data_IF_479911087728
#
_entry.id   IF_479911087728
#
_cell.length_a   1.000
_cell.length_b   1.000
_cell.length_c   1.000
_cell.angle_alpha   90.00
_cell.angle_beta   90.00
_cell.angle_gamma   90.00
#
_symmetry.space_group_name_H-M   'P 1'
#
loop_
_entity.id
_entity.type
_entity.pdbx_description
1 polymer ?
#
# COMPACT_ATOMS: atom_id res chain seq x y z
N UNK A 1 -2.59 71.20 40.79
CA UNK A 1 -3.33 69.90 39.77
C UNK A 1 -3.74 71.10 38.69
N UNK A 2 -3.38 71.65 37.60
CA UNK A 2 -4.28 72.14 36.88
C UNK A 2 -4.60 71.94 35.31
N UNK A 3 -5.32 71.54 35.36
CA UNK A 3 -6.49 70.38 34.59
C UNK A 3 -6.53 71.23 33.00
N UNK A 4 -6.24 71.54 32.44
CA UNK A 4 -6.15 72.17 30.84
C UNK A 4 -7.39 71.61 30.00
N UNK A 5 -8.62 72.11 30.22
CA UNK A 5 -9.65 72.33 29.45
C UNK A 5 -9.32 72.18 27.69
N UNK A 6 -9.42 71.49 26.75
CA UNK A 6 -9.33 72.22 25.38
C UNK A 6 -10.46 72.69 24.98
N UNK A 7 -9.84 73.71 24.48
CA UNK A 7 -10.54 74.92 23.60
C UNK A 7 -11.16 74.45 22.33
N UNK A 8 -13.06 74.31 22.13
CA UNK A 8 -13.64 73.86 21.25
C UNK A 8 -12.97 74.65 19.72
N UNK A 9 -12.38 73.64 19.00
CA UNK A 9 -12.15 74.38 17.50
C UNK A 9 -13.91 74.84 16.88
N UNK A 10 -13.40 75.75 16.12
CA UNK A 10 -14.04 76.87 15.13
C UNK A 10 -15.37 75.74 14.37
N UNK A 11 -15.80 76.30 13.84
CA UNK A 11 -16.78 76.10 13.15
C UNK A 11 -16.35 75.71 11.39
N UNK A 12 -15.45 76.79 11.21
CA UNK A 12 -14.36 76.68 9.80
C UNK A 12 -13.06 75.29 10.06
N UNK A 13 -12.49 75.38 11.13
CA UNK A 13 -11.94 74.44 11.15
C UNK A 13 -12.53 72.99 11.44
N UNK A 14 -13.32 72.88 11.59
CA UNK A 14 -14.73 71.19 11.71
C UNK A 14 -14.38 71.18 10.23
N UNK A 15 -15.14 72.21 9.49
CA UNK A 15 -15.38 72.18 7.66
C UNK A 15 -14.39 71.20 7.01
N UNK A 16 -12.87 71.65 7.42
CA UNK A 16 -11.58 71.76 6.81
C UNK A 16 -11.51 70.39 7.12
N UNK A 17 -11.40 69.92 8.16
CA UNK A 17 -11.46 68.50 8.52
C UNK A 17 -12.49 67.50 8.39
N UNK A 18 -13.69 67.78 7.68
CA UNK A 18 -14.52 67.13 6.97
C UNK A 18 -14.40 66.93 5.04
N UNK A 19 -14.21 67.74 5.50
CA UNK A 19 -13.59 68.31 3.41
C UNK A 19 -12.53 67.18 3.29
N UNK A 20 -11.20 67.69 4.48
CA UNK A 20 -10.46 66.54 4.36
C UNK A 20 -10.27 64.93 4.26
N UNK A 21 -11.25 64.45 5.39
CA UNK A 21 -11.68 62.91 5.28
C UNK A 21 -12.65 62.59 4.28
N UNK A 22 -13.50 63.57 3.65
CA UNK A 22 -14.06 63.12 2.10
C UNK A 22 -13.28 63.01 1.16
N UNK A 23 -12.65 63.87 0.60
CA UNK A 23 -11.40 63.63 -0.12
C UNK A 23 -10.58 62.83 0.01
N UNK A 24 -9.76 61.73 0.88
CA UNK A 24 -9.45 60.78 0.96
C UNK A 24 -10.17 59.58 1.52
N UNK A 25 -11.56 59.68 1.57
CA UNK A 25 -11.99 58.56 1.62
C UNK A 25 -12.85 58.38 0.14
N UNK A 26 -13.00 59.18 -0.15
CA UNK A 26 -13.66 59.14 -2.09
C UNK A 26 -12.28 58.29 -3.13
N UNK A 27 -11.18 58.67 -2.26
CA UNK A 27 -9.62 58.42 -3.07
C UNK A 27 -9.62 56.81 -2.70
N UNK A 28 -9.12 56.21 -1.47
CA UNK A 28 -9.61 55.04 -0.73
C UNK A 28 -10.71 53.92 -1.70
N UNK A 29 -11.71 54.62 -2.09
CA UNK A 29 -12.70 53.61 -3.20
C UNK A 29 -12.55 53.59 -4.38
N UNK A 30 -11.82 54.30 -5.09
CA UNK A 30 -10.90 54.30 -6.04
C UNK A 30 -9.61 52.97 -6.46
N UNK A 31 -9.27 52.32 -5.59
CA UNK A 31 -8.02 51.67 -5.71
C UNK A 31 -8.08 49.95 -5.20
N UNK A 32 -9.42 49.89 -5.34
CA UNK A 32 -9.73 48.55 -4.63
C UNK A 32 -9.15 47.36 -6.00
N UNK A 33 -8.03 47.29 -6.57
CA UNK A 33 -7.72 46.37 -7.52
C UNK A 33 -8.85 44.96 -7.45
N UNK A 34 -9.40 44.27 -7.99
CA UNK A 34 -10.65 43.33 -8.93
C UNK A 34 -9.27 42.20 -7.81
N UNK A 35 -9.50 41.75 -6.58
CA UNK A 35 -8.95 40.49 -5.60
C UNK A 35 -8.50 39.18 -7.24
N UNK A 36 -7.04 39.29 -7.17
CA UNK A 36 -6.74 38.28 -7.88
C UNK A 36 -7.56 36.83 -8.03
N UNK A 37 -8.00 36.40 -9.67
CA UNK A 37 -8.45 35.45 -9.63
C UNK A 37 -7.98 33.99 -8.28
N UNK A 38 -8.67 33.42 -7.53
CA UNK A 38 -8.24 32.16 -6.85
C UNK A 38 -7.27 31.46 -7.28
N UNK A 39 -5.96 31.02 -7.15
CA UNK A 39 -4.95 29.83 -7.79
C UNK A 39 -5.76 28.91 -8.23
N UNK A 40 -6.34 28.60 -9.33
CA UNK A 40 -6.90 26.95 -9.72
C UNK A 40 -6.19 25.95 -9.03
N UNK A 41 -7.19 25.75 -7.97
CA UNK A 41 -6.69 23.86 -7.24
C UNK A 41 -5.83 23.18 -8.31
N UNK A 42 -4.97 22.88 -7.41
CA UNK A 42 -3.76 22.09 -8.26
C UNK A 42 -4.90 20.78 -8.46
N UNK A 43 -4.98 20.18 -10.01
CA UNK A 43 -5.30 19.44 -10.31
C UNK A 43 -4.50 17.73 -10.04
N UNK A 44 -3.66 18.16 -8.71
CA UNK A 44 -2.99 17.28 -8.71
C UNK A 44 -3.93 16.07 -8.00
N UNK A 45 -4.07 14.74 -8.71
CA UNK A 45 -4.81 13.84 -7.86
C UNK A 45 -3.09 13.48 -6.63
N UNK A 46 -3.64 13.75 -5.20
CA UNK A 46 -2.46 13.02 -4.66
C UNK A 46 -1.93 11.72 -5.07
N UNK A 47 -0.74 11.64 -5.86
CA UNK A 47 0.08 10.39 -5.72
C UNK A 47 -0.36 9.51 -4.58
N UNK A 48 -1.06 8.51 -4.81
CA UNK A 48 -1.33 7.60 -4.17
C UNK A 48 -0.10 6.73 -3.41
N UNK A 49 1.34 7.38 -3.08
CA UNK A 49 2.61 6.58 -2.57
C UNK A 49 1.96 6.47 -0.66
N UNK A 50 1.02 6.68 -0.69
CA UNK A 50 0.21 6.49 0.46
C UNK A 50 0.53 4.97 0.83
N UNK A 51 1.30 4.69 1.59
CA UNK A 51 0.93 2.95 2.09
C UNK A 51 0.83 2.02 1.27
N UNK A 52 1.68 2.16 0.34
CA UNK A 52 1.64 0.77 -0.60
C UNK A 52 2.63 -0.43 0.84
N UNK A 53 1.78 -0.88 1.39
CA UNK A 53 2.76 -2.48 2.22
C UNK A 53 3.39 -3.25 1.06
N UNK A 54 4.33 -3.51 1.24
CA UNK A 54 5.49 -4.44 0.50
C UNK A 54 5.38 -6.15 1.27
N UNK A 55 4.65 -6.72 0.67
CA UNK A 55 4.28 -8.40 1.36
C UNK A 55 5.19 -9.21 1.00
N UNK A 56 7.05 -9.02 -0.06
CA UNK A 56 7.21 -9.11 0.47
C UNK A 56 8.81 -9.30 0.99
N UNK A 57 8.49 -8.58 1.82
CA UNK A 57 9.25 -7.96 2.63
C UNK A 57 9.30 -8.60 3.73
N UNK A 58 10.30 -9.15 4.27
CA UNK A 58 10.73 -10.41 5.12
C UNK A 58 11.43 -10.27 6.37
N UNK A 59 11.15 -10.02 7.65
CA UNK A 59 12.00 -9.85 8.83
C UNK A 59 13.84 -11.09 8.60
N UNK A 60 14.69 -10.68 9.04
CA UNK A 60 15.69 -11.28 9.10
C UNK A 60 15.66 -12.28 9.56
N UNK A 61 15.13 -12.62 10.85
CA UNK A 61 15.05 -13.70 11.86
C UNK A 61 14.17 -15.05 11.17
N UNK A 62 13.36 -14.53 9.82
CA UNK A 62 12.50 -15.62 9.36
C UNK A 62 12.69 -15.65 7.94
N UNK A 63 14.19 -15.42 7.44
CA UNK A 63 14.24 -15.90 5.96
C UNK A 63 14.72 -17.57 5.93
N UNK A 64 14.88 -17.85 7.27
CA UNK A 64 14.98 -19.21 6.78
C UNK A 64 13.41 -20.15 6.69
N UNK A 65 12.61 -19.62 7.98
CA UNK A 65 11.65 -20.15 7.69
C UNK A 65 10.59 -19.92 6.41
N UNK A 66 11.04 -18.81 5.89
CA UNK A 66 10.54 -18.15 4.46
C UNK A 66 11.23 -19.10 3.29
N UNK A 67 12.54 -19.38 3.33
CA UNK A 67 13.27 -20.06 2.27
C UNK A 67 12.73 -21.89 2.51
N UNK A 68 11.95 -22.02 3.31
CA UNK A 68 11.06 -23.68 3.96
C UNK A 68 9.52 -23.53 3.13
N UNK A 69 8.62 -22.71 3.51
CA UNK A 69 8.03 -22.23 2.92
C UNK A 69 7.59 -21.75 1.37
N UNK A 70 8.97 -20.90 0.38
CA UNK A 70 8.72 -21.24 -0.75
C UNK A 70 9.08 -22.82 -1.26
N UNK A 71 10.22 -23.49 -0.60
CA UNK A 71 10.23 -25.11 -1.30
C UNK A 71 8.61 -25.74 -0.71
N UNK A 72 7.65 -25.74 0.34
CA UNK A 72 6.66 -25.87 0.06
C UNK A 72 5.66 -25.37 -0.85
N UNK A 73 5.42 -23.79 -1.41
CA UNK A 73 4.92 -23.74 -1.86
C UNK A 73 5.25 -24.36 -3.62
N UNK A 74 6.63 -24.39 -3.99
CA UNK A 74 7.03 -24.75 -5.18
C UNK A 74 6.56 -26.45 -5.19
N UNK A 75 6.78 -27.06 -3.97
CA UNK A 75 6.28 -28.56 -4.10
C UNK A 75 4.78 -28.39 -4.36
N UNK A 76 3.81 -27.77 -3.84
CA UNK A 76 2.47 -28.38 -3.81
C UNK A 76 1.81 -27.30 -5.64
N UNK A 77 2.67 -26.73 -5.94
CA UNK A 77 2.62 -26.19 -7.80
C UNK A 77 2.97 -27.09 -8.19
N UNK A 78 4.39 -27.82 -8.15
CA UNK A 78 5.26 -28.74 -9.20
C UNK A 78 4.16 -29.90 -9.09
N UNK A 79 3.21 -30.34 -9.11
CA UNK A 79 1.81 -30.91 -9.74
C UNK A 79 1.75 -30.71 -10.94
N UNK A 80 2.26 -31.91 -11.90
CA UNK A 80 1.84 -31.42 -13.54
C UNK A 80 0.63 -32.07 -13.80
N UNK A 81 -0.24 -30.49 -14.13
CA UNK A 81 -1.64 -30.38 -14.53
C UNK A 81 -1.31 -31.25 -16.09
N UNK A 82 -1.93 -32.14 -16.09
CA UNK A 82 -2.30 -32.91 -17.64
C UNK A 82 -3.00 -31.95 -18.31
N UNK A 83 -2.41 -30.84 -18.80
CA UNK A 83 -3.53 -30.12 -19.44
C UNK A 83 -3.16 -30.73 -21.23
N UNK A 84 -2.94 -31.68 -20.94
CA UNK A 84 -2.39 -31.92 -22.88
C UNK A 84 -3.81 -32.90 -23.04
N UNK A 85 -4.78 -32.25 -24.06
CA UNK A 85 -5.85 -32.77 -24.31
C UNK A 85 -5.30 -34.45 -24.91
N UNK A 86 -6.27 -36.05 -24.62
CA UNK A 86 -5.91 -36.71 -25.09
C UNK A 86 -5.25 -37.42 -26.02
N UNK A 87 -5.40 -36.77 -27.24
CA UNK A 87 -5.01 -36.78 -28.73
C UNK A 87 -3.70 -36.46 -28.65
N UNK A 88 -2.75 -35.74 -28.14
CA UNK A 88 -1.91 -35.06 -27.95
C UNK A 88 -0.89 -35.59 -26.37
N UNK A 89 -1.58 -36.46 -26.11
CA UNK A 89 -0.36 -37.44 -24.58
C UNK A 89 0.84 -38.17 -25.04
N UNK A 90 0.68 -38.26 -26.93
CA UNK A 90 1.37 -39.31 -27.18
C UNK A 90 2.85 -38.50 -28.40
N UNK A 91 2.44 -37.35 -28.88
CA UNK A 91 3.20 -36.35 -29.25
C UNK A 91 4.25 -36.41 -28.64
N UNK A 92 5.11 -36.81 -29.97
CA UNK A 92 7.00 -36.71 -29.38
C UNK A 92 7.30 -34.94 -29.60
N UNK A 93 7.54 -34.85 -28.59
CA UNK A 93 8.47 -33.19 -28.43
C UNK A 93 8.97 -33.00 -29.29
N UNK A 94 8.54 -31.66 -30.32
CA UNK A 94 10.03 -31.30 -31.01
C UNK A 94 11.05 -31.25 -30.82
N UNK A 95 12.49 -31.62 -31.79
CA UNK A 95 13.77 -32.12 -31.02
C UNK A 95 14.33 -30.80 -30.40
N UNK A 96 14.15 -29.87 -30.50
CA UNK A 96 14.30 -27.87 -30.14
C UNK A 96 14.00 -27.82 -28.54
N UNK A 97 12.90 -28.64 -28.19
CA UNK A 97 11.88 -28.36 -26.98
C UNK A 97 12.80 -29.56 -25.79
N UNK A 98 13.58 -31.02 -26.57
CA UNK A 98 14.31 -31.64 -25.59
C UNK A 98 15.94 -31.32 -25.59
N UNK A 99 16.17 -30.07 -26.38
CA UNK A 99 17.28 -29.31 -26.12
C UNK A 99 17.03 -28.30 -24.98
N UNK A 100 16.17 -27.85 -24.97
CA UNK A 100 15.99 -27.07 -23.72
C UNK A 100 15.05 -27.54 -22.20
N UNK A 101 14.89 -28.52 -22.42
CA UNK A 101 13.93 -28.83 -21.49
C UNK A 101 14.49 -29.45 -19.76
N UNK A 102 15.79 -29.28 -19.29
CA UNK A 102 16.26 -29.65 -18.39
C UNK A 102 17.08 -28.50 -17.37
N UNK A 103 17.12 -27.54 -17.91
CA UNK A 103 17.60 -26.25 -17.18
C UNK A 103 16.84 -25.80 -16.14
N UNK A 104 16.50 -26.20 -15.23
CA UNK A 104 16.78 -25.75 -13.66
C UNK A 104 15.54 -25.56 -12.46
N UNK A 105 14.50 -26.36 -12.23
CA UNK A 105 13.95 -26.35 -11.46
C UNK A 105 14.82 -26.92 -10.41
N UNK A 106 15.35 -25.90 -9.03
CA UNK A 106 15.65 -26.73 -7.92
C UNK A 106 15.19 -27.78 -7.51
N UNK A 107 16.05 -28.43 -7.09
CA UNK A 107 15.46 -30.30 -6.42
C UNK A 107 14.76 -29.47 -5.26
N UNK A 108 13.27 -29.94 -5.29
CA UNK A 108 12.32 -29.54 -3.89
C UNK A 108 12.79 -30.62 -3.04
N UNK A 109 13.40 -30.41 -1.69
CA UNK A 109 12.66 -31.02 -0.93
C UNK A 109 11.36 -31.39 -0.35
N UNK A 110 11.37 -32.53 -0.61
CA UNK A 110 9.60 -33.37 -0.69
C UNK A 110 9.54 -33.30 0.93
N UNK A 111 10.56 -33.97 2.05
CA UNK A 111 10.77 -34.63 3.16
C UNK A 111 10.07 -33.38 4.43
N UNK A 112 10.84 -32.30 4.02
CA UNK A 112 10.64 -30.57 4.77
C UNK A 112 9.28 -30.13 4.57
N UNK A 113 8.87 -30.09 2.76
CA UNK A 113 7.74 -29.50 2.09
C UNK A 113 6.33 -30.15 3.23
N UNK A 114 6.80 -31.78 3.25
CA UNK A 114 5.28 -32.33 4.09
C UNK A 114 5.59 -31.88 5.88
N UNK A 115 6.38 -31.89 6.23
CA UNK A 115 6.77 -30.93 7.72
C UNK A 115 6.54 -29.89 7.80
N UNK A 116 6.46 -28.83 6.58
CA UNK A 116 5.72 -27.49 6.79
C UNK A 116 4.33 -27.64 6.48
N UNK A 117 4.33 -28.43 5.47
CA UNK A 117 2.38 -28.56 5.61
C UNK A 117 1.24 -29.15 6.52
N UNK A 118 2.11 -30.46 7.00
CA UNK A 118 1.68 -30.43 8.72
C UNK A 118 1.56 -29.59 9.69
N UNK A 119 2.77 -28.39 10.00
CA UNK A 119 3.02 -27.41 10.75
C UNK A 119 2.04 -26.39 10.12
N UNK A 120 1.63 -25.82 9.13
CA UNK A 120 1.06 -24.78 8.16
C UNK A 120 -0.93 -25.43 8.61
N UNK A 121 -1.17 -26.94 8.28
CA UNK A 121 -2.58 -27.29 8.61
C UNK A 121 -2.49 -27.44 9.86
N UNK A 122 -1.67 -27.36 11.04
CA UNK A 122 -2.07 -26.93 12.67
C UNK A 122 -1.95 -25.82 12.65
N UNK A 123 -2.10 -24.56 12.19
CA UNK A 123 -2.17 -22.87 12.46
C UNK A 123 -3.42 -22.71 12.59
N UNK A 124 -3.99 -21.25 13.19
CA UNK A 124 -5.29 -21.07 13.15
C UNK A 124 -5.63 -20.64 11.81
N UNK A 125 -7.01 -20.72 11.03
CA UNK A 125 -7.51 -20.75 9.50
C UNK A 125 -6.91 -19.61 9.07
N UNK A 126 -6.93 -18.11 9.65
CA UNK A 126 -6.33 -16.95 8.84
C UNK A 126 -5.28 -17.12 8.92
N UNK A 127 -4.62 -17.18 9.72
CA UNK A 127 -2.79 -17.48 9.61
C UNK A 127 -2.54 -18.56 7.97
N UNK A 128 -3.24 -19.40 8.31
CA UNK A 128 -2.45 -20.83 7.12
C UNK A 128 -3.43 -20.24 5.81
N UNK A 129 -4.80 -19.63 5.82
CA UNK A 129 -5.07 -19.03 4.78
C UNK A 129 -3.77 -17.93 3.82
N UNK A 130 -3.34 -17.13 4.74
CA UNK A 130 -2.43 -16.11 4.72
C UNK A 130 -1.41 -16.71 4.07
N UNK A 131 -0.68 -17.63 4.36
CA UNK A 131 0.61 -18.28 4.05
C UNK A 131 -0.02 -19.10 2.51
N UNK A 132 -0.72 -19.82 2.66
CA UNK A 132 -1.07 -20.44 1.05
C UNK A 132 -1.64 -19.48 0.37
N UNK A 133 -2.11 -18.49 0.51
CA UNK A 133 -2.39 -17.46 -0.43
C UNK A 133 -0.53 -17.04 -0.63
N UNK A 134 -0.05 -16.74 0.03
CA UNK A 134 1.56 -16.21 -0.40
C UNK A 134 2.57 -16.88 -1.32
N UNK A 135 2.41 -18.11 -0.90
CA UNK A 135 3.35 -19.35 -1.32
C UNK A 135 2.77 -20.06 -2.60
N UNK A 136 1.44 -20.11 -2.58
CA UNK A 136 1.07 -21.37 -3.37
C UNK A 136 0.40 -20.99 -4.81
N UNK A 137 -0.67 -19.61 -3.79
CA UNK A 137 -1.34 -19.09 -5.20
C UNK A 137 -1.82 -17.51 -4.86
N UNK A 138 -0.54 -16.06 -5.04
CA UNK A 138 -0.94 -15.44 -4.85
C UNK A 138 -1.99 -14.62 -6.02
N UNK A 139 -2.66 -14.53 -5.53
CA UNK A 139 -3.74 -13.81 -5.82
C UNK A 139 -3.44 -11.90 -5.33
N UNK A 140 -4.39 -10.92 -6.53
CA UNK A 140 -4.40 -9.70 -6.29
C UNK A 140 -5.11 -9.68 -4.54
N UNK A 141 -3.82 -8.98 -3.72
CA UNK A 141 -3.97 -8.75 -2.55
C UNK A 141 -5.55 -8.35 -1.47
N UNK A 142 -6.28 -7.77 -2.38
CA UNK A 142 -7.27 -7.20 -2.06
C UNK A 142 -8.47 -8.57 -2.41
N UNK A 143 -8.40 -8.97 -3.02
CA UNK A 143 -9.08 -10.42 -3.36
C UNK A 143 -8.68 -11.40 -1.72
N UNK A 144 -7.41 -11.66 -1.44
CA UNK A 144 -7.47 -12.44 -0.44
C UNK A 144 -8.05 -11.92 0.54
N UNK A 145 -7.79 -10.33 1.28
CA UNK A 145 -8.59 -10.01 1.90
C UNK A 145 -9.92 -10.13 2.23
N UNK A 146 -10.55 -10.30 1.16
CA UNK A 146 -12.37 -10.28 0.79
C UNK A 146 -12.43 -11.84 1.51
N UNK A 147 -11.79 -12.65 0.78
CA UNK A 147 -11.50 -14.47 0.84
C UNK A 147 -11.29 -14.44 2.48
N UNK A 148 -10.41 -13.91 3.27
CA UNK A 148 -10.25 -14.21 4.63
C UNK A 148 -11.16 -13.16 5.53
N UNK A 149 -11.23 -12.31 5.04
CA UNK A 149 -12.18 -10.78 5.70
C UNK A 149 -11.39 -10.31 6.51
N UNK A 150 -10.14 -9.69 5.76
CA UNK A 150 -9.46 -8.75 6.73
C UNK A 150 -9.07 -7.55 5.52
N UNK A 151 -8.34 -6.53 6.46
CA UNK A 151 -7.59 -5.37 5.46
C UNK A 151 -6.25 -6.26 5.21
N UNK A 152 -5.78 -5.23 4.28
CA UNK A 152 -4.66 -4.68 3.52
C UNK A 152 -3.36 -5.19 4.75
N UNK A 153 -3.84 -4.06 5.51
CA UNK A 153 -2.49 -3.73 6.87
C UNK A 153 -2.82 -5.57 7.56
N UNK A 154 -3.98 -5.91 8.21
CA UNK A 154 -4.25 -7.12 8.57
C UNK A 154 -3.46 -8.45 8.22
N UNK A 155 -3.74 -8.75 6.85
CA UNK A 155 -3.37 -9.65 5.78
C UNK A 155 -1.72 -9.70 5.76
N UNK A 156 -0.97 -8.36 5.65
CA UNK A 156 0.70 -8.47 6.40
C UNK A 156 0.68 -8.79 7.59
N UNK A 157 0.13 -8.32 8.51
CA UNK A 157 0.25 -8.64 9.79
C UNK A 157 -0.10 -10.47 10.14
N UNK A 158 -0.81 -10.95 9.44
CA UNK A 158 -1.08 -12.81 9.30
C UNK A 158 -0.12 -13.29 8.74
N UNK A 159 0.65 -12.67 7.85
CA UNK A 159 1.71 -13.46 7.74
C UNK A 159 3.31 -13.40 7.92
N UNK A 160 3.27 -12.41 8.98
CA UNK A 160 4.29 -12.21 9.45
C UNK A 160 4.27 -13.08 10.94
N UNK A 161 2.94 -12.83 11.30
CA UNK A 161 2.37 -13.81 12.77
C UNK A 161 2.60 -15.15 12.26
N UNK A 162 1.88 -15.65 11.16
CA UNK A 162 1.99 -16.71 10.63
C UNK A 162 3.49 -17.89 10.38
N UNK A 163 4.82 -17.08 10.06
CA UNK A 163 5.85 -17.15 9.54
C UNK A 163 6.50 -16.89 11.03
N UNK A 164 6.13 -16.08 12.34
CA UNK A 164 6.72 -16.25 13.38
C UNK A 164 5.91 -17.11 14.30
N UNK A 165 4.87 -17.94 13.94
CA UNK A 165 4.02 -19.23 14.86
C UNK A 165 4.66 -20.24 14.47
N UNK A 166 5.34 -20.65 12.99
CA UNK A 166 6.06 -21.42 12.78
C UNK A 166 7.76 -21.56 13.44
N UNK A 167 8.34 -20.82 13.29
CA UNK A 167 9.30 -20.39 14.02
C UNK A 167 9.55 -21.00 15.46
N UNK A 168 8.59 -19.97 16.51
CA UNK A 168 8.37 -20.86 17.58
C UNK A 168 7.77 -22.08 17.87
N UNK A 169 7.41 -22.76 16.71
CA UNK A 169 6.91 -24.16 16.82
C UNK A 169 8.22 -25.22 16.62
N UNK A 170 9.18 -24.69 16.47
CA UNK A 170 10.78 -25.20 15.87
C UNK A 170 10.52 -26.16 15.10
N UNK A 171 9.83 -25.62 13.63
CA UNK A 171 9.74 -26.50 13.08
C UNK A 171 10.74 -25.97 11.47
#
# INVERSE_FOLDING_TARGET
>A
MLETKPRPLSAQAKSLIQMAGDIWAAEARAHVDPAPPAPARPRYKPERWELKIDFHAVEPHQLDIDRRLRNWGTWCTSTPHAASAPMFRLAVPAARARAYGSVTAEPVDRSDAIRIARAVAALPRGHAAALHWAYIKPVSPRKACQSIGTTLAGLAKLLTDGRQMLVNRGV
#
